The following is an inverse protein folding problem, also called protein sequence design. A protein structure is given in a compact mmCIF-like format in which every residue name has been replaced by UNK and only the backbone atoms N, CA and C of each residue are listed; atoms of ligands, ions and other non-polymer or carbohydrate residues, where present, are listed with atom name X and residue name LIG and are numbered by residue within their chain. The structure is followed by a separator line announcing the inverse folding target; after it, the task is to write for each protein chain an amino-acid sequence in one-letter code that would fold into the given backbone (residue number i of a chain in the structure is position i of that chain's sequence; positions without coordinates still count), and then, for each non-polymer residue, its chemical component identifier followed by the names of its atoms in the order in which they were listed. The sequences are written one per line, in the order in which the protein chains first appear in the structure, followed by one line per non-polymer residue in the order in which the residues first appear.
data_IF_848870197612
#
_entry.id   IF_848870197612
#
_cell.length_a   1.000
_cell.length_b   1.000
_cell.length_c   1.000
_cell.angle_alpha   90.00
_cell.angle_beta   90.00
_cell.angle_gamma   90.00
#
_symmetry.space_group_name_H-M   'P 1'
#
loop_
_entity.id
_entity.type
_entity.pdbx_description
1 polymer ?
#
# COMPACT_ATOMS: atom_id res chain seq x y z
N UNK A 1 -19.51 -24.48 15.75
CA UNK A 1 -20.14 -23.28 15.06
C UNK A 1 -18.41 -22.95 14.62
N UNK A 2 -18.33 -23.51 13.47
CA UNK A 2 -17.09 -22.61 12.81
C UNK A 2 -16.50 -21.50 13.10
N UNK A 3 -15.45 -21.36 13.93
CA UNK A 3 -14.86 -20.10 13.66
C UNK A 3 -14.69 -19.03 12.42
N UNK A 4 -14.95 -18.03 12.25
CA UNK A 4 -14.67 -17.18 10.82
C UNK A 4 -14.39 -16.14 11.46
N UNK A 5 -12.88 -15.46 11.10
CA UNK A 5 -13.09 -14.01 11.52
C UNK A 5 -12.50 -13.30 10.29
N UNK A 6 -12.48 -11.96 10.10
CA UNK A 6 -12.53 -11.20 8.94
C UNK A 6 -11.69 -9.75 9.58
N UNK A 7 -11.18 -10.11 8.67
CA UNK A 7 -10.04 -8.35 9.05
C UNK A 7 -9.92 -7.65 7.80
N UNK A 8 -9.49 -6.17 7.70
CA UNK A 8 -9.08 -5.21 6.52
C UNK A 8 -7.94 -4.84 7.34
N UNK A 9 -7.53 -4.13 5.86
CA UNK A 9 -5.88 -2.81 6.14
C UNK A 9 -6.52 -2.35 4.89
N UNK A 10 -5.94 -1.19 4.49
CA UNK A 10 -6.20 -0.22 3.41
C UNK A 10 -4.89 -0.08 2.56
N UNK A 11 -5.45 0.01 1.30
CA UNK A 11 -4.58 0.64 0.25
C UNK A 11 -3.48 2.67 0.78
N UNK A 12 -2.76 2.53 0.28
CA UNK A 12 -2.35 3.48 0.47
C UNK A 12 -1.68 4.56 -0.86
N UNK A 13 -1.27 5.75 -0.72
CA UNK A 13 -0.75 6.77 -1.52
C UNK A 13 0.35 7.46 -0.79
N UNK A 14 1.59 7.61 -2.12
CA UNK A 14 2.51 8.54 -1.50
C UNK A 14 2.24 9.90 -2.03
N UNK A 15 2.07 11.04 -0.42
CA UNK A 15 2.08 12.35 -0.98
C UNK A 15 3.58 12.92 -0.87
N UNK A 16 4.18 12.33 -0.94
CA UNK A 16 5.81 12.50 -0.94
C UNK A 16 6.86 11.18 -0.74
N UNK A 17 8.06 10.98 -2.07
CA UNK A 17 8.35 10.40 -2.20
C UNK A 17 9.55 10.64 -2.93
N UNK A 18 10.69 10.89 -1.97
CA UNK A 18 11.93 11.42 -2.61
C UNK A 18 12.56 10.08 -2.51
N UNK A 19 14.05 9.67 -3.43
CA UNK A 19 14.51 8.39 -3.33
C UNK A 19 15.78 8.82 -3.40
N UNK A 20 16.38 8.48 -2.42
CA UNK A 20 17.92 8.75 -2.37
C UNK A 20 19.11 8.00 -3.43
N UNK A 21 20.19 7.68 -3.07
CA UNK A 21 21.43 6.93 -3.94
C UNK A 21 21.41 5.80 -3.86
N UNK A 22 21.01 5.08 -4.99
CA UNK A 22 21.34 3.60 -5.29
C UNK A 22 22.34 2.85 -3.67
N UNK A 23 22.37 2.31 -3.20
CA UNK A 23 23.40 1.65 -1.72
C UNK A 23 23.96 0.61 -2.50
N UNK A 24 24.80 0.13 -1.93
CA UNK A 24 25.71 -0.68 -2.10
C UNK A 24 24.92 -2.41 -2.35
N UNK A 25 24.03 -2.80 -1.58
CA UNK A 25 23.01 -3.45 -1.07
C UNK A 25 21.93 -3.73 -2.22
N UNK A 26 21.68 -2.84 -3.24
CA UNK A 26 20.80 -2.57 -4.37
C UNK A 26 19.67 -2.11 -4.00
N UNK A 27 19.48 -1.09 -2.63
CA UNK A 27 18.27 -0.93 -2.25
C UNK A 27 18.58 0.92 -2.36
N UNK A 28 17.60 1.35 -1.97
CA UNK A 28 17.96 2.66 -1.82
C UNK A 28 16.92 3.51 -0.73
N UNK A 29 17.64 4.64 -0.15
CA UNK A 29 17.09 4.94 1.52
C UNK A 29 16.00 5.88 0.50
N UNK A 30 14.53 6.34 1.34
CA UNK A 30 13.65 6.89 0.88
C UNK A 30 13.17 7.48 2.17
N UNK A 31 12.78 8.88 1.35
CA UNK A 31 11.77 9.63 2.65
C UNK A 31 10.31 9.72 2.08
N UNK A 32 9.38 8.92 2.78
CA UNK A 32 8.26 8.84 1.85
C UNK A 32 6.88 9.57 3.26
N UNK A 33 5.76 9.88 3.03
CA UNK A 33 4.69 10.32 3.17
C UNK A 33 3.80 9.23 3.16
N UNK A 34 3.55 8.47 3.72
CA UNK A 34 2.35 7.76 3.13
C UNK A 34 0.77 8.09 3.46
N UNK A 35 -0.17 8.36 2.84
CA UNK A 35 -1.53 8.07 3.58
C UNK A 35 -2.40 7.04 2.89
N UNK A 36 -2.84 6.65 4.13
CA UNK A 36 -3.99 5.27 4.15
C UNK A 36 -5.29 5.77 3.13
N UNK A 37 -5.73 4.90 2.42
CA UNK A 37 -7.25 5.24 1.43
C UNK A 37 -8.29 4.30 2.02
N UNK A 38 -9.19 4.62 2.16
CA UNK A 38 -10.43 4.41 2.15
C UNK A 38 -11.30 3.21 0.88
N UNK A 39 -9.70 2.34 0.54
CA UNK A 39 -10.37 1.60 -0.26
C UNK A 39 -9.39 0.52 0.60
N UNK A 40 -10.24 -0.77 0.93
CA UNK A 40 -9.58 -1.95 1.78
C UNK A 40 -9.86 -2.96 0.93
N UNK A 41 -8.75 -3.72 0.98
CA UNK A 41 -8.25 -5.48 0.89
C UNK A 41 -9.17 -5.67 2.29
N UNK A 42 -9.56 -6.74 2.22
CA UNK A 42 -10.29 -8.06 3.15
C UNK A 42 -10.01 -9.43 2.94
N UNK A 43 -9.43 -9.89 4.57
CA UNK A 43 -8.97 -11.11 4.60
C UNK A 43 -10.25 -11.86 5.46
N UNK A 44 -10.59 -12.95 5.00
CA UNK A 44 -11.51 -13.51 6.19
C UNK A 44 -10.81 -15.16 6.20
N UNK A 45 -10.51 -15.34 7.46
CA UNK A 45 -10.34 -16.59 7.76
C UNK A 45 -11.28 -17.70 8.55
N UNK A 46 -11.84 -19.12 8.16
CA UNK A 46 -12.76 -19.59 8.26
C UNK A 46 -12.38 -21.38 8.55
N UNK A 47 -12.60 -21.78 9.25
CA UNK A 47 -12.09 -23.23 9.31
C UNK A 47 -12.75 -24.22 9.15
N UNK A 48 -11.95 -25.34 8.19
CA UNK A 48 -12.24 -26.22 7.55
C UNK A 48 -11.51 -27.46 7.77
N UNK A 49 -12.39 -28.47 7.52
CA UNK A 49 -11.94 -29.81 7.36
C UNK A 49 -10.78 -30.69 6.81
N UNK A 50 -10.06 -29.21 6.24
CA UNK A 50 -8.82 -30.07 5.52
C UNK A 50 -7.46 -29.15 6.26
N UNK A 51 -6.43 -30.39 7.00
CA UNK A 51 -5.35 -29.57 7.62
C UNK A 51 -4.23 -28.58 6.42
N UNK A 52 -4.15 -27.76 7.09
CA UNK A 52 -3.30 -26.37 6.26
C UNK A 52 -4.01 -25.01 5.95
N UNK A 53 -3.45 -24.44 5.44
CA UNK A 53 -4.26 -23.09 4.71
C UNK A 53 -4.63 -23.23 3.55
N UNK A 54 -5.45 -23.34 3.00
CA UNK A 54 -5.99 -22.97 2.07
C UNK A 54 -6.39 -21.74 1.72
N UNK A 55 -6.28 -21.44 -0.13
CA UNK A 55 -6.60 -20.19 0.11
C UNK A 55 -7.56 -19.92 -1.31
N UNK A 56 -8.02 -18.82 -0.98
CA UNK A 56 -9.22 -18.43 -1.89
C UNK A 56 -9.43 -17.14 -2.12
N UNK A 57 -9.69 -16.97 -3.89
CA UNK A 57 -9.89 -15.09 -3.58
C UNK A 57 -11.18 -14.71 -4.46
N UNK A 58 -11.65 -13.31 -4.07
CA UNK A 58 -12.86 -12.80 -5.09
C UNK A 58 -12.08 -11.29 -5.51
N UNK A 59 -13.27 -10.22 -6.07
CA UNK A 59 -12.88 -9.75 -6.49
C UNK A 59 -14.01 -8.55 -6.11
N UNK A 60 -13.88 -7.47 -5.04
CA UNK A 60 -14.51 -6.70 -4.29
C UNK A 60 -15.76 -5.29 -5.10
N UNK A 61 -16.79 -5.98 -5.26
CA UNK A 61 -17.86 -5.80 -6.65
C UNK A 61 -17.58 -4.27 -6.30
N UNK A 62 -17.78 -3.17 -7.47
CA UNK A 62 -17.62 -1.66 -7.71
C UNK A 62 -16.24 -1.23 -7.50
N UNK A 63 -15.43 -1.95 -6.84
CA UNK A 63 -14.28 -1.85 -6.66
C UNK A 63 -13.23 -0.93 -7.81
N UNK A 64 -12.12 -0.20 -7.48
CA UNK A 64 -10.98 0.36 -8.53
C UNK A 64 -10.56 -1.47 -9.56
N UNK A 65 -10.10 -2.43 -8.49
CA UNK A 65 -10.04 -3.93 -9.07
C UNK A 65 -11.00 -4.57 -10.04
N UNK A 66 -12.31 -4.24 -9.59
CA UNK A 66 -13.40 -4.75 -10.78
C UNK A 66 -13.32 -3.69 -12.05
N UNK A 67 -13.20 -2.70 -11.96
CA UNK A 67 -12.92 -1.91 -13.28
C UNK A 67 -11.79 -2.35 -13.79
N UNK A 68 -10.45 -2.75 -13.26
CA UNK A 68 -9.49 -3.06 -14.13
C UNK A 68 -9.39 -4.54 -14.85
N UNK A 69 -10.52 -5.68 -14.14
CA UNK A 69 -11.19 -6.34 -14.46
C UNK A 69 -11.86 -6.62 -15.81
N UNK A 70 -12.87 -5.77 -15.50
CA UNK A 70 -14.13 -5.51 -16.41
C UNK A 70 -13.23 -4.52 -18.15
N UNK A 71 -12.35 -3.92 -18.13
CA UNK A 71 -11.18 -3.11 -18.69
C UNK A 71 -10.38 -4.27 -19.48
N UNK A 72 -10.31 -5.56 -18.94
CA UNK A 72 -9.32 -6.50 -18.99
C UNK A 72 -7.99 -6.08 -18.87
N UNK A 73 -7.74 -5.41 -17.59
CA UNK A 73 -6.24 -4.54 -17.52
C UNK A 73 -5.71 -5.52 -16.52
N UNK A 74 -6.80 -6.65 -15.86
CA UNK A 74 -6.13 -7.15 -14.67
C UNK A 74 -6.83 -8.55 -14.96
N UNK A 75 -6.00 -9.50 -15.07
CA UNK A 75 -6.66 -11.48 -14.67
C UNK A 75 -6.45 -11.72 -13.06
N UNK A 76 -7.48 -12.71 -12.66
CA UNK A 76 -7.50 -12.47 -11.16
C UNK A 76 -6.67 -14.02 -11.10
N UNK A 77 -6.88 -14.63 -11.98
CA UNK A 77 -6.01 -15.43 -11.83
C UNK A 77 -4.94 -15.82 -12.06
N UNK A 78 -4.14 -14.52 -12.24
CA UNK A 78 -2.36 -14.00 -12.00
C UNK A 78 -2.05 -14.22 -10.36
N UNK A 79 -3.03 -14.00 -9.98
CA UNK A 79 -3.03 -13.71 -8.01
C UNK A 79 -2.45 -15.26 -7.69
N UNK A 80 -1.06 -15.55 -6.35
CA UNK A 80 -0.70 -16.74 -6.47
C UNK A 80 -1.59 -17.11 -5.10
N UNK A 81 -2.22 -18.34 -5.42
CA UNK A 81 -3.08 -19.17 -3.82
C UNK A 81 -2.37 -19.79 -3.10
N UNK A 82 -1.11 -20.11 -3.39
CA UNK A 82 -0.04 -20.61 -2.52
C UNK A 82 0.99 -20.24 -1.60
N UNK A 83 1.67 -20.65 -0.95
CA UNK A 83 2.85 -19.73 0.00
C UNK A 83 3.89 -18.70 -0.40
N UNK A 84 3.44 -18.83 -1.36
CA UNK A 84 4.07 -17.40 -2.02
C UNK A 84 3.60 -16.06 -1.96
N UNK A 85 2.03 -15.78 -1.86
CA UNK A 85 0.87 -15.23 -1.64
C UNK A 85 1.72 -14.65 0.05
N UNK A 86 1.44 -13.05 -0.24
CA UNK A 86 1.71 -12.73 0.93
C UNK A 86 1.01 -12.31 2.33
N UNK A 87 -0.60 -12.44 1.80
CA UNK A 87 -1.38 -13.09 2.82
C UNK A 87 -1.36 -14.63 3.73
N UNK A 88 -0.69 -15.35 2.75
CA UNK A 88 -0.37 -16.43 3.47
C UNK A 88 0.83 -16.19 3.87
N UNK A 89 1.65 -15.75 4.02
CA UNK A 89 3.29 -15.25 4.77
C UNK A 89 2.66 -14.90 5.83
N UNK A 90 1.84 -13.55 5.89
CA UNK A 90 1.49 -13.10 7.08
C UNK A 90 0.58 -13.76 7.90
N UNK A 91 -0.23 -14.46 7.54
CA UNK A 91 -0.69 -15.58 8.44
C UNK A 91 -0.07 -16.04 8.87
N UNK A 92 1.14 -17.05 8.53
CA UNK A 92 2.26 -17.77 8.75
C UNK A 92 2.84 -17.09 9.59
N UNK A 93 3.53 -16.05 9.78
CA UNK A 93 4.21 -15.45 10.63
C UNK A 93 4.02 -15.33 11.73
N UNK A 94 2.21 -14.93 11.86
CA UNK A 94 1.24 -14.47 12.75
C UNK A 94 1.50 -15.81 13.93
N UNK A 95 1.47 -17.41 13.04
CA UNK A 95 1.03 -18.71 13.33
C UNK A 95 2.70 -18.76 14.38
N UNK A 96 4.26 -18.80 13.24
CA UNK A 96 4.99 -19.20 13.94
C UNK A 96 5.41 -18.32 15.04
N UNK A 97 5.04 -16.91 15.39
CA UNK A 97 5.08 -16.31 16.66
C UNK A 97 4.36 -17.21 17.93
N UNK A 98 3.26 -17.98 17.46
CA UNK A 98 2.02 -18.38 18.17
C UNK A 98 3.58 -19.71 18.54
N UNK A 99 4.19 -20.21 18.58
CA UNK A 99 4.47 -21.41 18.27
C UNK A 99 4.19 -22.29 17.45
N UNK A 100 3.37 -21.87 16.54
CA UNK A 100 2.77 -23.08 15.58
C UNK A 100 2.96 -23.19 14.08
N UNK A 101 2.78 -23.94 13.58
CA UNK A 101 2.82 -23.93 11.95
C UNK A 101 1.41 -24.12 11.32
N UNK A 102 1.58 -23.54 9.84
CA UNK A 102 -0.16 -23.70 9.24
C UNK A 102 -0.41 -25.39 9.51
N UNK A 103 0.83 -26.65 9.37
CA UNK A 103 -0.07 -27.39 9.48
C UNK A 103 -0.55 -27.79 10.92
N UNK A 104 -0.40 -27.05 11.74
CA UNK A 104 -1.26 -26.88 12.91
C UNK A 104 -2.47 -25.98 12.86
N UNK A 105 -3.36 -25.72 12.04
CA UNK A 105 -4.52 -25.28 11.74
C UNK A 105 -5.14 -25.88 10.79
N UNK A 106 -6.36 -25.61 10.71
CA UNK A 106 -7.48 -26.44 9.31
C UNK A 106 -8.41 -24.63 8.85
N UNK A 107 -7.79 -24.24 7.93
CA UNK A 107 -8.09 -23.18 7.62
C UNK A 107 -8.36 -22.74 5.92
N UNK A 108 -9.39 -22.11 5.74
CA UNK A 108 -9.33 -21.15 4.29
C UNK A 108 -9.02 -19.88 4.78
N UNK A 109 -7.95 -19.34 3.53
CA UNK A 109 -8.11 -18.04 3.77
C UNK A 109 -8.40 -17.09 2.62
N UNK A 110 -9.46 -16.75 2.84
CA UNK A 110 -10.64 -15.90 1.20
C UNK A 110 -9.66 -14.41 0.99
N UNK A 111 -9.54 -13.90 0.08
CA UNK A 111 -9.15 -12.66 0.03
C UNK A 111 -10.03 -12.03 -1.20
N UNK A 112 -10.27 -11.09 -0.44
CA UNK A 112 -11.37 -10.21 -1.23
C UNK A 112 -11.02 -8.56 -1.54
N UNK A 113 -10.26 -8.88 -2.83
CA UNK A 113 -9.23 -7.61 -3.68
C UNK A 113 -10.10 -6.56 -3.84
N UNK A 114 -9.59 -5.80 -3.37
CA UNK A 114 -10.51 -4.02 -3.52
C UNK A 114 -9.34 -2.97 -4.53
N UNK A 115 -8.46 -3.35 -3.70
CA UNK A 115 -6.76 -2.38 -4.13
C UNK A 115 -6.66 -2.66 -5.69
N UNK A 116 -5.92 -1.63 -6.68
CA UNK A 116 -5.31 -1.72 -7.69
C UNK A 116 -4.29 -2.51 -7.54
N UNK A 117 -4.17 -3.87 -8.23
CA UNK A 117 -3.14 -4.11 -8.39
C UNK A 117 -2.00 -4.47 -9.19
N UNK A 118 -0.69 -3.84 -9.13
CA UNK A 118 0.38 -3.91 -9.48
C UNK A 118 0.36 -2.15 -9.60
N UNK A 119 -0.60 -1.62 -9.19
CA UNK A 119 -1.11 0.03 -9.31
C UNK A 119 0.37 0.75 -8.09
N UNK A 120 1.01 0.69 -7.55
CA UNK A 120 1.57 1.60 -6.48
C UNK A 120 1.19 1.68 -5.50
N UNK A 121 -0.34 1.15 -5.49
CA UNK A 121 -0.95 1.37 -3.88
C UNK A 121 -1.25 -0.04 -2.93
N UNK A 122 -0.37 -0.57 -3.08
CA UNK A 122 -0.16 -1.44 -1.38
C UNK A 122 -0.84 -3.03 -1.51
N UNK A 123 -1.53 -3.20 -2.58
CA UNK A 123 -2.68 -4.34 -2.12
C UNK A 123 -2.12 -5.10 -1.93
N UNK A 124 -1.12 -6.14 -2.05
CA UNK A 124 -0.30 -7.22 -1.60
C UNK A 124 0.06 -7.10 -0.31
N UNK A 125 0.27 -6.35 0.30
CA UNK A 125 0.59 -5.73 1.51
C UNK A 125 -0.16 -5.33 2.14
N UNK A 126 -1.61 -5.02 1.80
CA UNK A 126 -2.86 -4.99 2.54
C UNK A 126 -3.43 -6.35 2.63
N UNK A 127 -3.33 -6.86 2.05
CA UNK A 127 -3.44 -8.61 2.14
C UNK A 127 -2.62 -9.05 3.36
N UNK A 128 -1.56 -9.16 3.21
CA UNK A 128 -1.08 -9.22 4.72
C UNK A 128 -0.69 -8.57 5.47
N UNK A 129 -0.97 -7.81 5.60
CA UNK A 129 -1.65 -6.68 6.73
C UNK A 129 -2.90 -7.59 7.30
N UNK A 130 -4.28 -7.66 6.70
CA UNK A 130 -5.41 -7.85 6.67
C UNK A 130 -5.46 -9.09 7.44
N UNK A 131 -4.61 -10.50 6.66
CA UNK A 131 -4.12 -12.03 7.13
C UNK A 131 -3.55 -12.13 8.33
N UNK A 132 -2.57 -10.95 8.73
CA UNK A 132 -1.91 -10.97 10.25
C UNK A 132 -2.79 -10.80 11.39
N UNK A 133 -3.81 -9.26 11.02
CA UNK A 133 -4.62 -9.07 12.10
C UNK A 133 -5.75 -10.37 12.47
N UNK A 134 -6.33 -10.81 11.13
CA UNK A 134 -7.02 -12.02 10.75
C UNK A 134 -6.66 -13.04 11.60
N UNK A 135 -5.59 -13.60 11.45
CA UNK A 135 -4.90 -14.69 11.92
C UNK A 135 -4.49 -14.56 13.54
N UNK A 136 -4.02 -12.72 14.03
CA UNK A 136 -4.33 -13.00 15.42
C UNK A 136 -5.48 -12.81 16.28
N UNK A 137 -6.01 -12.53 15.60
CA UNK A 137 -7.90 -12.57 16.57
C UNK A 137 -8.75 -13.68 16.60
N UNK A 138 -8.17 -14.99 15.42
CA UNK A 138 -8.17 -16.15 15.07
C UNK A 138 -7.78 -17.14 16.20
N UNK A 139 -6.26 -17.00 16.89
CA UNK A 139 -5.56 -17.13 17.98
C UNK A 139 -6.36 -17.03 19.15
N UNK A 140 -7.06 -16.08 19.67
CA UNK A 140 -7.26 -15.89 20.84
C UNK A 140 -8.37 -16.16 21.02
N UNK A 141 -9.66 -15.98 19.62
CA UNK A 141 -11.13 -16.94 19.74
C UNK A 141 -11.06 -18.29 19.74
N UNK A 142 -9.75 -18.68 19.42
CA UNK A 142 -9.61 -20.23 19.05
C UNK A 142 -9.33 -21.00 20.61
N UNK A 143 -9.02 -19.94 21.59
CA UNK A 143 -7.67 -20.04 22.92
C UNK A 143 -6.93 -20.62 22.82
N UNK A 144 -6.01 -20.43 21.61
CA UNK A 144 -4.73 -20.54 21.03
C UNK A 144 -3.30 -19.43 21.83
N UNK A 145 -3.97 -18.22 21.48
CA UNK A 145 -3.18 -17.14 22.19
C UNK A 145 -4.21 -16.83 23.38
N UNK A 146 -3.40 -16.53 24.80
CA UNK A 146 -4.58 -15.82 25.81
C UNK A 146 -4.70 -14.35 25.36
N UNK A 147 -4.05 -13.95 24.77
CA UNK A 147 -4.33 -12.37 24.19
C UNK A 147 -3.82 -11.68 23.01
N UNK A 148 -4.45 -10.84 22.50
CA UNK A 148 -3.41 -10.82 20.90
C UNK A 148 -2.14 -10.24 20.84
N UNK A 149 -1.39 -10.48 20.07
CA UNK A 149 0.09 -9.94 19.90
C UNK A 149 0.02 -8.30 19.69
N UNK A 150 0.55 -7.57 20.54
CA UNK A 150 0.63 -6.50 20.63
C UNK A 150 1.34 -5.85 19.41
N UNK A 151 0.35 -4.41 18.77
CA UNK A 151 0.57 -3.86 17.37
C UNK A 151 1.75 -3.75 17.09
N UNK A 152 2.58 -3.57 17.69
CA UNK A 152 4.68 -3.37 17.38
C UNK A 152 5.23 -4.57 17.59
N UNK A 153 4.80 -5.63 17.99
CA UNK A 153 4.79 -6.94 17.44
C UNK A 153 4.26 -7.20 15.97
N UNK A 154 3.21 -6.67 15.44
CA UNK A 154 3.05 -7.38 14.61
C UNK A 154 3.30 -6.46 13.21
N UNK A 155 3.94 -5.57 13.71
CA UNK A 155 5.12 -4.79 12.78
C UNK A 155 6.38 -4.81 12.95
N UNK A 156 6.89 -5.37 13.63
CA UNK A 156 8.05 -6.03 13.73
C UNK A 156 7.85 -7.56 12.79
N UNK A 157 7.14 -8.50 12.85
CA UNK A 157 7.04 -9.78 11.65
C UNK A 157 6.47 -9.12 10.91
N UNK A 158 5.85 -7.76 10.48
CA UNK A 158 5.56 -7.20 8.89
C UNK A 158 6.39 -6.82 8.36
N UNK A 159 7.59 -6.34 8.78
CA UNK A 159 8.72 -5.63 8.02
C UNK A 159 9.65 -6.84 6.71
N UNK A 160 10.08 -7.91 7.70
CA UNK A 160 10.83 -9.24 6.47
C UNK A 160 9.44 -9.12 5.42
N UNK A 161 8.47 -9.04 5.37
CA UNK A 161 7.29 -9.33 4.07
C UNK A 161 7.54 -8.46 3.37
N UNK A 162 7.61 -7.10 3.38
CA UNK A 162 7.83 -5.97 2.48
C UNK A 162 7.44 -4.76 3.11
N UNK A 163 8.08 -3.57 2.37
CA UNK A 163 8.36 -2.24 2.64
C UNK A 163 6.86 -1.42 3.37
N UNK A 164 5.87 -1.91 2.44
CA UNK A 164 4.69 -1.46 2.30
C UNK A 164 3.85 -2.30 3.39
N UNK A 165 4.03 -3.25 3.90
CA UNK A 165 3.35 -4.03 5.22
C UNK A 165 3.34 -3.32 6.44
N UNK A 166 4.17 -3.01 7.56
CA UNK A 166 4.21 -2.35 7.73
C UNK A 166 2.94 -1.27 8.35
N UNK A 167 2.97 -0.35 7.04
CA UNK A 167 2.33 0.76 6.66
C UNK A 167 0.53 0.06 6.43
N UNK A 168 -0.04 -1.00 5.45
CA UNK A 168 -0.60 -1.37 6.25
C UNK A 168 -1.53 -1.92 7.32
N UNK A 169 -0.62 -2.07 8.10
CA UNK A 169 -0.96 -2.50 9.82
C UNK A 169 -1.26 -1.32 10.45
N UNK A 170 -0.32 -0.02 10.34
CA UNK A 170 -0.33 1.17 10.94
C UNK A 170 -1.86 2.14 10.31
N UNK A 171 -1.62 2.21 9.21
CA UNK A 171 -2.86 3.05 8.29
C UNK A 171 -2.48 4.29 8.90
N UNK A 172 -3.54 5.04 8.59
CA UNK A 172 -3.57 6.51 8.75
C UNK A 172 -2.77 7.32 7.85
N UNK A 173 -1.76 8.45 8.38
CA UNK A 173 -0.47 9.31 7.39
C UNK A 173 0.78 8.80 8.49
N UNK A 174 1.54 8.73 7.84
CA UNK A 174 3.09 8.16 8.42
C UNK A 174 4.01 8.81 7.69
N UNK A 175 4.88 9.19 8.34
CA UNK A 175 6.58 9.42 7.23
C UNK A 175 7.42 7.78 7.62
N UNK A 176 8.10 7.35 6.76
CA UNK A 176 8.58 6.64 6.28
C UNK A 176 10.09 6.53 5.24
N UNK A 177 10.94 6.28 6.58
CA UNK A 177 12.39 6.35 5.94
C UNK A 177 12.82 4.66 6.11
N UNK A 178 14.07 4.90 5.84
CA UNK A 178 14.98 3.83 5.20
C UNK A 178 14.75 3.02 3.93
N UNK A 179 14.29 1.78 3.76
CA UNK A 179 13.41 1.53 2.33
C UNK A 179 11.62 1.43 2.60
N UNK A 180 11.42 2.80 3.16
CA UNK A 180 9.89 2.51 3.73
C UNK A 180 9.50 2.05 4.84
N UNK A 181 10.29 1.51 5.54
CA UNK A 181 9.65 0.56 6.38
C UNK A 181 10.20 0.95 7.29
N UNK A 182 10.63 1.99 8.07
CA UNK A 182 10.91 2.90 9.35
C UNK A 182 9.48 3.90 9.50
N UNK A 183 8.67 3.21 10.04
CA UNK A 183 7.70 4.41 9.82
C UNK A 183 7.58 5.26 11.07
N UNK A 184 7.00 6.39 11.19
CA UNK A 184 6.58 7.70 12.15
C UNK A 184 5.23 7.64 11.81
N UNK A 185 4.30 7.05 13.07
CA UNK A 185 2.96 7.73 13.07
C UNK A 185 2.60 9.56 13.29
N UNK A 186 1.71 9.68 12.03
CA UNK A 186 1.70 11.26 12.30
C UNK A 186 -0.20 11.28 13.10
N UNK A 187 -0.08 11.75 13.99
CA UNK A 187 -1.27 11.70 14.64
C UNK A 187 -2.24 12.39 13.73
N UNK A 188 -3.35 12.40 13.49
CA UNK A 188 -4.26 13.51 12.87
C UNK A 188 -5.47 14.00 13.93
N UNK A 189 -5.23 15.98 14.36
CA UNK A 189 -6.00 16.23 15.13
C UNK A 189 -7.31 16.10 15.07
N UNK A 190 -8.26 16.25 16.12
CA UNK A 190 -9.97 16.43 15.86
C UNK A 190 -10.49 17.42 14.93
N UNK A 191 -10.94 17.01 13.91
CA UNK A 191 -11.86 18.24 12.84
C UNK A 191 -10.78 18.72 12.03
N UNK A 192 -9.97 17.65 11.93
CA UNK A 192 -9.19 17.91 10.29
C UNK A 192 -9.99 17.29 9.35
N UNK A 193 -10.20 18.13 7.95
CA UNK A 193 -11.04 17.41 7.19
C UNK A 193 -10.15 16.43 6.40
N UNK A 194 -10.56 15.54 6.07
CA UNK A 194 -10.37 14.18 4.68
C UNK A 194 -9.70 14.68 3.76
N UNK A 195 -8.66 14.02 3.34
CA UNK A 195 -8.47 14.17 1.39
C UNK A 195 -9.43 13.78 1.46
N UNK A 196 -10.03 14.20 0.19
CA UNK A 196 -10.86 13.03 -1.06
C UNK A 196 -9.84 12.48 -1.96
N UNK A 197 -9.48 11.35 -2.57
CA UNK A 197 -8.41 10.33 -3.16
C UNK A 197 -9.63 10.13 -4.26
N UNK A 198 -9.26 9.96 -5.64
CA UNK A 198 -9.67 9.56 -6.59
C UNK A 198 -8.51 8.50 -7.34
N UNK A 199 -8.84 7.51 -7.87
CA UNK A 199 -7.52 6.62 -8.63
C UNK A 199 -8.30 6.40 -10.49
N UNK A 200 -7.20 6.74 -11.04
CA UNK A 200 -7.47 6.09 -12.54
C UNK A 200 -6.43 4.65 -12.84
N UNK A 201 -6.82 3.48 -12.68
CA UNK A 201 -5.87 2.42 -12.81
C UNK A 201 -5.44 2.61 -14.29
N UNK A 202 -3.86 2.47 -14.42
CA UNK A 202 -3.49 2.12 -16.11
C UNK A 202 -4.15 0.58 -16.42
N UNK A 203 -4.28 0.40 -17.83
CA UNK A 203 -4.31 -0.89 -18.35
C UNK A 203 -3.16 -1.92 -18.35
N UNK A 204 -2.10 -1.46 -18.42
CA UNK A 204 -0.71 -1.94 -17.56
C UNK A 204 -0.26 -2.12 -16.46
N UNK A 205 0.36 -2.69 -15.72
CA UNK A 205 1.06 -2.94 -14.61
C UNK A 205 2.53 -2.40 -15.02
N UNK A 206 2.86 -2.19 -13.44
CA UNK A 206 4.55 -1.56 -13.65
C UNK A 206 5.24 -2.33 -12.46
N UNK A 207 6.34 -2.80 -12.94
CA UNK A 207 7.43 -3.53 -11.71
C UNK A 207 7.92 -2.20 -11.12
N UNK A 208 7.56 -2.26 -9.41
CA UNK A 208 8.50 -1.53 -8.70
C UNK A 208 9.82 -1.62 -9.10
N UNK A 209 10.58 -2.80 -9.10
CA UNK A 209 11.88 -2.82 -9.05
C UNK A 209 12.59 -2.40 -10.99
N UNK A 210 11.85 -2.36 -11.81
CA UNK A 210 12.17 -1.74 -13.13
C UNK A 210 11.68 -0.24 -13.01
N UNK A 211 10.92 0.39 -12.49
CA UNK A 211 10.92 1.52 -12.21
C UNK A 211 11.79 2.35 -11.52
N UNK A 212 12.54 1.58 -10.38
CA UNK A 212 13.76 1.73 -9.57
C UNK A 212 15.38 1.89 -10.79
N UNK A 213 15.45 0.83 -11.42
CA UNK A 213 16.17 0.62 -12.39
C UNK A 213 15.96 1.83 -13.33
N UNK A 214 14.78 2.13 -13.62
CA UNK A 214 14.94 3.41 -14.86
C UNK A 214 15.39 4.62 -14.37
N UNK A 215 15.08 4.94 -12.92
CA UNK A 215 15.37 5.80 -11.50
C UNK A 215 17.10 6.27 -12.07
N UNK A 216 17.71 5.15 -11.86
CA UNK A 216 19.34 4.50 -11.75
C UNK A 216 19.68 4.98 -12.93
N UNK A 217 19.11 4.67 -14.43
CA UNK A 217 19.54 4.89 -15.39
C UNK A 217 19.61 6.69 -16.20
N UNK A 218 18.08 7.11 -15.47
CA UNK A 218 18.05 8.17 -15.90
C UNK A 218 18.77 9.15 -15.52
N UNK A 219 19.48 8.94 -13.38
CA UNK A 219 20.04 9.55 -12.92
C UNK A 219 21.74 9.82 -13.28
N UNK A 220 22.31 8.75 -13.83
CA UNK A 220 23.23 8.34 -14.19
C UNK A 220 23.44 8.89 -15.62
N UNK A 221 22.72 8.94 -16.29
CA UNK A 221 22.59 9.90 -17.89
C UNK A 221 22.29 11.15 -17.43
N UNK A 222 22.48 11.77 -16.52
CA UNK A 222 21.43 12.75 -16.61
C UNK A 222 19.68 13.36 -16.69
N UNK A 223 18.91 12.61 -17.17
CA UNK A 223 17.65 12.61 -17.44
C UNK A 223 17.04 13.18 -16.55
N UNK A 224 17.04 12.71 -15.27
CA UNK A 224 16.69 13.06 -13.64
C UNK A 224 17.60 13.94 -13.47
N UNK A 225 16.67 14.41 -11.99
CA UNK A 225 17.54 14.88 -11.13
C UNK A 225 19.04 14.35 -10.40
N UNK A 226 19.37 14.47 -9.81
CA UNK A 226 20.53 13.80 -8.72
C UNK A 226 19.77 14.04 -7.47
N UNK A 227 19.70 12.84 -6.52
CA UNK A 227 18.94 12.61 -5.69
C UNK A 227 19.37 13.50 -4.58
N UNK A 228 18.50 14.31 -3.54
CA UNK A 228 18.73 15.03 -2.27
C UNK A 228 19.94 14.23 -1.65
N UNK A 229 20.88 15.11 -1.03
CA UNK A 229 21.31 15.27 -0.34
C UNK A 229 20.63 15.06 1.43
N UNK A 230 19.62 15.29 1.63
CA UNK A 230 19.16 15.35 2.84
C UNK A 230 17.63 14.34 2.24
N UNK A 231 17.26 13.31 2.64
CA UNK A 231 15.89 12.70 2.34
C UNK A 231 14.75 13.23 3.55
N UNK A 232 14.46 14.64 3.70
CA UNK A 232 13.21 14.35 4.60
C UNK A 232 11.97 14.98 3.96
N UNK A 233 10.77 14.50 4.40
CA UNK A 233 9.41 14.57 4.33
C UNK A 233 9.64 16.84 4.93
N UNK A 234 9.20 17.40 3.64
CA UNK A 234 8.75 18.91 4.20
C UNK A 234 7.76 18.55 5.56
N UNK A 235 8.28 19.58 6.42
CA UNK A 235 7.74 19.86 7.86
C UNK A 235 6.37 20.49 7.54
N UNK A 236 6.68 21.46 6.36
CA UNK A 236 5.17 22.19 5.99
C UNK A 236 4.24 21.49 5.11
N UNK A 237 4.67 20.73 4.59
CA UNK A 237 3.50 19.15 4.10
C UNK A 237 3.15 18.86 5.49
N UNK A 238 3.61 18.24 5.98
CA UNK A 238 2.60 17.57 7.08
C UNK A 238 1.89 18.58 8.29
N UNK A 239 2.50 19.85 8.26
CA UNK A 239 1.81 20.45 9.62
C UNK A 239 0.29 21.22 8.41
N UNK A 240 0.45 21.26 7.08
CA UNK A 240 -0.48 21.37 6.39
C UNK A 240 -1.88 20.85 6.26
N UNK A 241 -1.44 19.31 6.28
CA UNK A 241 -1.72 17.80 6.37
C UNK A 241 -2.76 17.76 7.74
N UNK A 242 -2.02 18.27 8.34
CA UNK A 242 -2.41 17.96 10.17
C UNK A 242 -3.20 19.18 10.53
N UNK A 243 -3.56 20.16 10.08
CA UNK A 243 -4.39 21.68 10.05
C UNK A 243 -5.64 21.85 10.13
N UNK A 244 -6.33 22.01 11.16
CA UNK A 244 -7.58 22.12 11.34
C UNK A 244 -8.31 23.48 10.06
N UNK A 245 -7.70 24.16 9.19
CA UNK A 245 -8.04 25.19 8.89
C UNK A 245 -9.16 24.45 7.34
N UNK A 246 -9.92 24.95 7.06
CA UNK A 246 -10.59 24.48 5.91
C UNK A 246 -9.99 24.05 4.15
N UNK A 247 -10.14 22.65 3.71
CA UNK A 247 -9.68 21.50 2.68
C UNK A 247 -9.27 22.80 2.03
N UNK A 248 -10.03 23.74 1.87
CA UNK A 248 -9.88 24.38 0.10
C UNK A 248 -8.57 25.65 0.41
N UNK A 249 -8.86 26.01 1.76
CA UNK A 249 -7.45 26.42 1.92
C UNK A 249 -5.73 25.79 2.23
N UNK A 250 -5.92 24.94 2.39
CA UNK A 250 -4.86 23.69 2.07
C UNK A 250 -4.78 22.84 1.16
N UNK A 251 -5.25 22.63 0.60
CA UNK A 251 -4.95 22.30 -1.20
C UNK A 251 -4.33 22.47 -2.14
N UNK A 252 -3.87 23.94 -2.04
CA UNK A 252 -3.15 24.27 -2.97
C UNK A 252 -1.88 24.42 -2.53
N UNK A 253 -1.54 24.42 -1.27
CA UNK A 253 -0.27 24.35 -0.74
C UNK A 253 -0.03 22.99 -0.50
N UNK A 254 -0.91 21.85 -0.65
CA UNK A 254 -0.62 20.26 -0.59
C UNK A 254 -0.21 20.37 -1.75
N UNK A 255 -1.15 20.45 -2.73
CA UNK A 255 -0.71 20.49 -4.56
C UNK A 255 0.46 20.72 -5.04
N UNK A 256 0.93 21.77 -4.43
CA UNK A 256 2.45 22.19 -4.96
C UNK A 256 3.75 21.72 -3.74
N UNK A 257 3.35 20.86 -2.77
CA UNK A 257 4.77 20.40 -2.20
C UNK A 257 4.49 18.48 -2.56
N UNK A 258 3.57 18.32 -3.45
CA UNK A 258 3.21 16.68 -3.45
C UNK A 258 4.74 16.49 -4.60
N UNK A 259 5.26 14.99 -4.06
CA UNK A 259 6.67 14.81 -5.03
C UNK A 259 6.73 13.30 -5.08
N UNK A 260 7.35 12.92 -6.10
CA UNK A 260 6.84 11.76 -6.52
C UNK A 260 8.62 11.38 -7.47
N UNK A 261 9.75 11.00 -7.08
CA UNK A 261 11.13 11.03 -7.69
C UNK A 261 10.32 9.84 -8.91
N UNK A 262 9.52 8.47 -8.78
CA UNK A 262 9.47 7.06 -9.59
C UNK A 262 8.54 7.95 -10.76
N UNK A 263 7.85 8.77 -10.55
CA UNK A 263 7.05 9.31 -11.54
C UNK A 263 7.44 9.22 -12.96
N UNK A 264 8.44 10.19 -12.93
CA UNK A 264 8.92 10.63 -14.64
C UNK A 264 9.90 9.17 -14.64
N UNK A 265 10.49 8.48 -13.93
CA UNK A 265 10.61 6.67 -14.09
C UNK A 265 9.60 6.11 -14.92
N UNK A 266 8.36 6.12 -14.31
CA UNK A 266 7.17 5.17 -14.02
C UNK A 266 6.20 5.95 -15.74
N UNK A 267 6.64 7.36 -16.20
CA UNK A 267 5.90 7.75 -17.41
C UNK A 267 6.92 7.43 -18.54
N UNK A 268 8.20 7.33 -18.22
CA UNK A 268 8.83 6.98 -19.69
C UNK A 268 8.86 5.01 -19.80
N UNK A 269 8.92 4.20 -18.81
CA UNK A 269 8.51 3.35 -18.81
C UNK A 269 6.97 3.00 -19.99
N UNK A 270 6.16 3.36 -19.18
CA UNK A 270 4.33 3.60 -19.48
C UNK A 270 4.20 4.71 -20.14
N UNK A 271 4.15 5.38 -20.98
CA UNK A 271 3.61 6.85 -21.53
C UNK A 271 2.34 7.30 -21.40
N UNK A 272 1.28 5.85 -21.68
CA UNK A 272 0.05 6.10 -21.60
C UNK A 272 -0.42 6.87 -20.22
N UNK A 273 0.40 6.74 -19.46
CA UNK A 273 0.12 7.20 -18.01
C UNK A 273 0.21 8.75 -17.78
N UNK A 274 1.15 9.43 -18.81
CA UNK A 274 1.18 10.93 -18.94
C UNK A 274 -0.04 11.04 -19.75
N UNK A 275 -0.74 10.66 -20.61
CA UNK A 275 -1.93 11.18 -20.87
C UNK A 275 -3.17 11.09 -19.65
N UNK A 276 -3.15 9.58 -19.26
CA UNK A 276 -3.90 9.89 -17.95
C UNK A 276 -3.75 10.83 -17.27
N UNK A 277 -2.81 11.44 -16.36
CA UNK A 277 -2.21 12.47 -15.53
C UNK A 277 -2.70 13.84 -16.40
N UNK A 278 -2.80 13.57 -17.95
CA UNK A 278 -3.34 15.13 -18.46
C UNK A 278 -4.63 15.33 -18.77
N UNK A 279 -5.75 13.73 -18.75
CA UNK A 279 -7.25 14.19 -19.12
C UNK A 279 -7.58 14.48 -17.42
N UNK A 280 -7.06 13.88 -16.53
CA UNK A 280 -7.13 14.00 -15.41
C UNK A 280 -7.08 15.44 -14.69
N UNK A 281 -6.46 15.91 -14.59
CA UNK A 281 -5.73 17.11 -14.45
C UNK A 281 -6.91 18.06 -14.97
N UNK A 282 -7.36 17.85 -16.52
CA UNK A 282 -8.63 19.14 -16.97
C UNK A 282 -9.61 19.07 -16.31
N UNK A 283 -10.01 17.93 -15.39
CA UNK A 283 -11.23 17.36 -14.85
C UNK A 283 -11.30 18.80 -13.47
N UNK A 284 -12.48 20.05 -14.15
CA UNK A 284 -12.65 20.88 -12.49
C UNK A 284 -12.77 20.82 -11.66
N UNK A 285 -13.37 19.31 -11.03
CA UNK A 285 -13.16 18.76 -9.57
C UNK A 285 -11.73 18.47 -8.94
N UNK A 286 -10.54 18.23 -9.99
CA UNK A 286 -9.61 18.18 -9.29
C UNK A 286 -8.40 19.02 -9.30
N UNK A 287 -7.99 18.84 -7.90
CA UNK A 287 -6.54 20.09 -7.36
C UNK A 287 -5.50 19.85 -7.54
N UNK A 288 -5.22 18.57 -8.15
CA UNK A 288 -4.23 17.67 -7.92
C UNK A 288 -4.43 16.36 -8.43
N UNK A 289 -3.28 16.23 -9.80
CA UNK A 289 -3.07 14.55 -9.64
C UNK A 289 -1.38 13.77 -9.70
N UNK A 290 -1.04 13.03 -9.59
CA UNK A 290 -0.33 12.35 -9.46
C UNK A 290 0.27 10.83 -9.33
N UNK A 291 1.24 10.56 -9.74
CA UNK A 291 1.26 8.91 -10.05
C UNK A 291 1.86 8.05 -8.19
N UNK A 292 0.65 7.16 -8.18
CA UNK A 292 0.86 6.69 -6.81
C UNK A 292 2.08 5.93 -6.49
N UNK A 293 2.95 6.02 -5.79
CA UNK A 293 4.13 5.57 -5.69
C UNK A 293 4.80 4.41 -7.24
N UNK A 294 5.23 3.74 -7.26
CA UNK A 294 5.93 3.50 -8.54
C UNK A 294 4.86 3.28 -9.58
N UNK A 295 3.80 3.94 -9.37
CA UNK A 295 2.46 3.37 -10.64
C UNK A 295 2.39 2.15 -11.09
N UNK A 296 1.40 2.28 -12.12
CA UNK A 296 1.05 2.74 -12.80
C UNK A 296 -0.09 3.90 -12.74
N UNK A 297 -0.78 3.39 -11.59
CA UNK A 297 -2.09 4.07 -11.00
C UNK A 297 -1.97 5.91 -11.34
N UNK A 298 -2.52 6.24 -11.24
CA UNK A 298 -3.13 8.17 -11.65
C UNK A 298 -4.04 8.36 -10.13
N UNK A 299 -3.64 8.58 -9.29
CA UNK A 299 -4.46 9.37 -8.05
C UNK A 299 -4.28 10.77 -8.36
N UNK A 300 -5.82 11.60 -7.74
CA UNK A 300 -5.72 12.10 -7.68
C UNK A 300 -7.07 12.75 -6.38
N UNK A 301 -6.50 14.30 -6.11
CA UNK A 301 -7.06 14.91 -5.18
C UNK A 301 -8.39 15.85 -5.37
N UNK A 302 -9.87 15.60 -4.83
CA UNK A 302 -10.94 16.18 -5.26
C UNK A 302 -10.90 17.25 -3.92
N UNK A 303 -11.97 18.44 -4.56
CA UNK A 303 -12.77 18.83 -3.49
C UNK A 303 -13.79 18.43 -3.12
#
# INVERSE_FOLDING_TARGET
MSVSVKATAPGKVNLYFAVGPLKPDGYHDVASLYAAVNILETVTLTETDVTGISQSMSVAPGSPVAQQVELGAFDPSVVPLDNTNLAYRGAAAVLAEAGLSPDDVCLNLHIEKAVPVAGGMGGGSADAAAAMKAMNSYLVQTGRLSQELPHNRLLQLAAPLGADVPFALLGGLAVGQGIGDRLQAIPLPVGVEPLHFGFVPAVSGLSTPEVFRELDAGRASGRYPAPDENLEVPQQLIATLTSPAPLTERLPLISSLLRNDLAAPALNLLPEVEQTLAVTAENPGVTACFVSGSGPTVAYISQ
#
